data_IF_114058831287
#
_entry.id   IF_114058831287
#
_cell.length_a   1.000
_cell.length_b   1.000
_cell.length_c   1.000
_cell.angle_alpha   90.00
_cell.angle_beta   90.00
_cell.angle_gamma   90.00
#
_symmetry.space_group_name_H-M   'P 1'
#
loop_
_entity.id
_entity.type
_entity.pdbx_description
1 polymer ?
#
# COMPACT_ATOMS: atom_id res chain seq x y z
N UNK A 1 37.53 3.46 2.02
CA UNK A 1 36.14 3.13 2.40
C UNK A 1 35.79 4.32 3.10
N UNK A 2 34.69 4.88 3.49
CA UNK A 2 33.95 6.07 4.09
C UNK A 2 33.70 5.57 5.56
N UNK A 3 33.94 6.18 6.20
CA UNK A 3 33.12 5.05 7.55
C UNK A 3 32.20 6.62 8.45
N UNK A 4 30.96 6.18 8.58
CA UNK A 4 30.83 7.56 9.59
C UNK A 4 29.81 6.53 10.25
N UNK A 5 30.29 7.32 11.22
CA UNK A 5 29.97 6.30 12.98
C UNK A 5 30.32 5.16 13.70
N UNK A 6 31.20 4.72 12.71
CA UNK A 6 31.81 3.09 13.29
C UNK A 6 32.05 3.11 15.10
N UNK A 7 32.12 2.16 15.68
CA UNK A 7 32.70 1.65 17.10
C UNK A 7 34.05 0.89 16.38
N UNK A 8 34.88 1.59 16.86
CA UNK A 8 36.59 0.24 16.56
C UNK A 8 36.03 -0.54 17.80
N UNK A 9 36.21 -1.67 17.27
CA UNK A 9 36.95 -2.91 17.79
C UNK A 9 38.16 -2.73 17.92
N UNK A 10 38.69 -2.70 19.28
CA UNK A 10 39.81 -2.39 19.84
C UNK A 10 41.36 -2.85 18.75
N UNK A 11 41.84 -1.78 18.21
CA UNK A 11 43.37 -2.19 17.49
C UNK A 11 43.64 -1.71 15.91
N UNK A 12 42.31 -1.22 15.32
CA UNK A 12 42.43 -0.29 14.07
C UNK A 12 42.17 1.07 14.36
N UNK A 13 43.06 2.10 13.55
CA UNK A 13 42.94 3.86 13.78
C UNK A 13 41.55 3.94 12.73
N UNK A 14 40.60 4.50 13.06
CA UNK A 14 39.90 5.46 12.31
C UNK A 14 40.76 6.59 12.13
N UNK A 15 41.65 7.38 11.20
CA UNK A 15 42.20 8.69 11.57
C UNK A 15 41.14 9.54 10.63
N UNK A 16 39.73 9.66 11.16
CA UNK A 16 39.25 10.64 11.02
C UNK A 16 38.27 11.24 9.42
N UNK A 17 36.85 11.08 9.59
CA UNK A 17 36.56 11.17 8.03
C UNK A 17 35.06 12.53 8.88
N UNK A 18 35.80 13.82 7.98
CA UNK A 18 34.75 14.89 8.57
C UNK A 18 33.57 15.21 7.68
N UNK A 19 32.69 15.26 7.62
CA UNK A 19 32.04 15.74 6.88
C UNK A 19 31.89 17.86 6.92
N UNK A 20 32.66 18.47 6.15
CA UNK A 20 31.81 19.67 6.25
C UNK A 20 30.75 20.16 5.78
N UNK A 21 30.16 21.41 5.99
CA UNK A 21 29.25 22.09 5.95
C UNK A 21 27.79 21.23 6.44
N UNK A 22 27.74 20.87 7.68
CA UNK A 22 26.76 20.45 8.64
C UNK A 22 26.03 21.49 9.48
N UNK A 23 27.15 22.04 10.31
CA UNK A 23 26.54 22.89 11.30
C UNK A 23 26.15 24.40 10.34
N UNK A 24 25.20 24.85 10.47
CA UNK A 24 24.59 26.27 9.81
C UNK A 24 24.37 26.06 8.61
N UNK A 25 24.43 25.54 7.93
CA UNK A 25 23.75 25.07 6.41
C UNK A 25 21.82 24.72 6.43
N UNK A 26 21.43 25.27 5.72
CA UNK A 26 20.34 25.66 5.65
C UNK A 26 19.60 24.62 4.35
N UNK A 27 18.70 23.89 5.29
CA UNK A 27 18.21 22.28 3.83
C UNK A 27 16.84 22.70 4.18
N UNK A 28 15.83 22.40 3.30
CA UNK A 28 14.26 22.77 2.95
C UNK A 28 13.74 21.48 3.87
N UNK A 29 13.00 22.39 4.83
CA UNK A 29 12.16 21.53 5.90
C UNK A 29 11.55 20.32 5.09
N UNK A 30 11.14 20.18 3.48
CA UNK A 30 10.06 19.44 2.80
C UNK A 30 10.61 18.25 3.10
N UNK A 31 11.77 18.07 2.62
CA UNK A 31 12.64 16.37 3.17
C UNK A 31 13.65 16.23 4.86
N UNK A 32 13.65 17.17 5.57
CA UNK A 32 14.72 17.46 6.07
C UNK A 32 14.08 15.99 7.40
N UNK A 33 15.45 15.49 7.76
CA UNK A 33 15.35 14.32 9.00
C UNK A 33 16.02 14.72 9.82
N UNK A 34 15.80 15.51 11.03
CA UNK A 34 16.69 15.32 12.55
C UNK A 34 17.45 13.92 12.76
N UNK A 35 18.60 14.08 12.82
CA UNK A 35 19.46 13.12 13.49
C UNK A 35 20.01 13.67 14.81
N UNK A 36 20.42 13.17 15.66
CA UNK A 36 21.43 13.32 16.86
C UNK A 36 22.36 13.06 16.63
N UNK A 37 23.90 13.52 17.20
CA UNK A 37 24.93 13.04 17.34
C UNK A 37 25.34 12.87 18.71
N UNK A 38 25.89 11.23 19.30
CA UNK A 38 25.97 11.68 20.83
C UNK A 38 27.91 12.06 20.72
N UNK A 39 27.79 13.03 21.35
CA UNK A 39 29.19 13.52 21.56
C UNK A 39 29.81 13.24 22.40
N UNK A 40 29.85 11.74 22.83
CA UNK A 40 31.12 11.03 23.51
C UNK A 40 31.19 9.97 22.77
N UNK A 41 30.74 9.27 21.82
CA UNK A 41 30.90 8.47 21.01
C UNK A 41 31.52 8.72 19.75
N UNK A 42 30.39 9.94 18.77
CA UNK A 42 30.30 10.51 17.79
C UNK A 42 29.18 9.80 16.81
N UNK A 43 28.39 8.91 17.35
CA UNK A 43 27.74 8.05 16.80
C UNK A 43 26.16 9.19 16.27
N UNK A 44 25.92 8.60 14.65
CA UNK A 44 24.91 9.28 14.44
C UNK A 44 23.65 8.41 15.26
N UNK A 45 22.57 8.99 15.47
CA UNK A 45 20.98 8.54 15.89
C UNK A 45 19.89 9.29 15.37
N UNK A 46 18.49 8.70 15.83
CA UNK A 46 17.29 9.51 15.29
C UNK A 46 16.51 8.92 16.35
N UNK A 47 16.72 8.59 17.19
CA UNK A 47 16.02 8.20 18.33
C UNK A 47 17.08 8.52 19.84
N UNK A 48 16.46 9.80 20.42
CA UNK A 48 17.22 9.56 21.88
C UNK A 48 16.63 8.42 23.12
N UNK A 49 17.55 7.84 24.14
CA UNK A 49 17.31 7.03 25.03
C UNK A 49 17.77 8.08 26.19
N UNK A 50 16.91 7.73 26.96
CA UNK A 50 17.92 8.40 28.74
C UNK A 50 18.61 7.10 29.41
N UNK A 51 19.31 7.69 30.73
CA UNK A 51 20.35 6.64 30.97
C UNK A 51 19.31 5.79 31.49
N UNK A 52 18.62 5.11 31.28
CA UNK A 52 17.59 4.50 32.27
C UNK A 52 16.95 3.53 31.34
N UNK A 53 17.58 3.53 29.80
CA UNK A 53 16.95 2.78 28.91
C UNK A 53 15.77 3.31 27.94
N UNK A 54 14.67 4.32 28.96
CA UNK A 54 13.73 4.74 28.47
C UNK A 54 13.73 5.21 26.56
N UNK A 55 12.97 4.84 25.90
CA UNK A 55 13.11 6.01 24.36
C UNK A 55 12.09 7.18 24.29
N UNK A 56 13.37 8.46 24.65
CA UNK A 56 12.91 9.98 24.57
C UNK A 56 12.49 10.36 22.99
N UNK A 57 11.18 9.99 21.91
CA UNK A 57 11.30 10.68 21.10
C UNK A 57 10.44 11.82 21.61
N UNK A 58 11.38 12.54 21.11
CA UNK A 58 10.54 13.87 20.54
C UNK A 58 9.84 13.47 18.74
N UNK A 59 8.55 13.74 18.81
CA UNK A 59 7.66 12.66 17.07
C UNK A 59 8.76 12.98 16.03
N UNK A 60 9.97 12.40 15.61
CA UNK A 60 10.25 12.90 13.96
C UNK A 60 8.81 12.76 12.96
N UNK A 61 8.95 14.03 12.69
CA UNK A 61 7.82 14.39 11.23
C UNK A 61 8.30 13.72 10.35
N UNK A 62 8.34 12.25 9.69
CA UNK A 62 7.96 11.33 9.35
C UNK A 62 7.15 11.71 7.51
N UNK A 63 6.51 12.69 7.62
CA UNK A 63 5.76 13.34 6.80
C UNK A 63 5.82 12.90 5.21
N UNK A 64 7.06 13.63 4.80
CA UNK A 64 7.08 12.97 3.45
C UNK A 64 7.13 11.44 3.15
N UNK A 65 8.28 11.12 3.32
CA UNK A 65 8.34 9.83 2.97
C UNK A 65 6.85 9.05 3.11
N UNK A 66 5.99 9.03 4.34
CA UNK A 66 4.94 8.37 4.82
C UNK A 66 3.96 8.90 4.09
N UNK A 67 3.92 10.05 3.66
CA UNK A 67 2.78 10.94 2.34
C UNK A 67 2.56 10.21 0.83
N UNK A 68 4.42 10.31 0.93
CA UNK A 68 4.34 9.84 -0.31
C UNK A 68 4.10 8.44 -1.16
N UNK A 69 4.47 7.39 0.10
CA UNK A 69 3.76 5.87 0.35
C UNK A 69 2.67 5.68 0.68
N UNK A 70 1.95 6.76 1.07
CA UNK A 70 0.62 6.48 1.10
C UNK A 70 -0.51 7.09 -0.11
N UNK A 71 0.20 8.25 -0.63
CA UNK A 71 0.09 8.89 -1.80
C UNK A 71 -0.04 7.67 -3.22
N UNK A 72 0.36 7.44 -3.24
CA UNK A 72 1.22 5.67 -3.93
C UNK A 72 0.23 4.65 -3.88
N UNK A 73 -0.42 4.69 -2.25
CA UNK A 73 -1.13 3.70 -2.16
C UNK A 73 -3.03 4.15 -2.47
N UNK A 74 -3.09 5.24 -2.46
CA UNK A 74 -4.37 5.83 -2.71
C UNK A 74 -4.29 5.90 -4.34
N UNK A 75 -3.99 5.98 -5.17
CA UNK A 75 -3.42 6.00 -6.25
C UNK A 75 -3.99 4.23 -7.33
N UNK A 76 -2.97 3.85 -6.28
CA UNK A 76 -3.08 1.84 -6.50
C UNK A 76 -4.37 1.70 -5.83
N UNK A 77 -5.14 2.30 -4.99
CA UNK A 77 -6.57 1.89 -4.44
C UNK A 77 -7.56 2.32 -5.67
N UNK A 78 -7.29 3.64 -6.04
CA UNK A 78 -8.30 3.96 -7.08
C UNK A 78 -8.36 3.56 -8.35
N UNK A 79 -7.35 3.50 -8.44
CA UNK A 79 -6.98 2.33 -10.07
C UNK A 79 -7.73 1.16 -10.13
N UNK A 80 -7.20 0.20 -9.17
CA UNK A 80 -7.83 -1.44 -8.98
C UNK A 80 -9.40 -0.68 -8.86
N UNK A 81 -10.18 0.13 -8.02
CA UNK A 81 -11.98 0.46 -7.97
C UNK A 81 -12.13 0.69 -9.70
N UNK A 82 -11.79 1.55 -10.06
CA UNK A 82 -11.88 1.95 -11.56
C UNK A 82 -11.78 0.59 -12.53
N UNK A 83 -11.10 -0.43 -11.93
CA UNK A 83 -11.20 -1.42 -12.78
C UNK A 83 -12.44 -2.40 -12.34
N UNK A 84 -12.06 -2.41 -10.90
CA UNK A 84 -13.34 -3.15 -10.75
C UNK A 84 -14.90 -3.02 -11.09
N UNK A 85 -14.84 -1.73 -11.27
CA UNK A 85 -15.88 -1.09 -11.86
C UNK A 85 -16.47 -1.74 -13.18
N UNK A 86 -15.49 -1.40 -14.00
CA UNK A 86 -15.59 -1.69 -15.48
C UNK A 86 -16.14 -3.19 -15.44
N UNK A 87 -15.28 -4.12 -14.56
CA UNK A 87 -15.80 -5.55 -14.57
C UNK A 87 -16.90 -5.83 -14.11
N UNK A 88 -17.65 -5.24 -13.18
CA UNK A 88 -18.79 -5.16 -12.79
C UNK A 88 -19.82 -4.65 -13.74
N UNK A 89 -20.10 -3.61 -14.18
CA UNK A 89 -20.73 -3.66 -15.58
C UNK A 89 -20.71 -4.03 -16.47
N UNK A 90 -19.76 -4.89 -16.80
CA UNK A 90 -19.52 -5.76 -18.13
C UNK A 90 -19.49 -7.37 -17.57
N UNK A 91 -20.17 -7.80 -16.42
CA UNK A 91 -20.58 -8.41 -15.75
C UNK A 91 -22.30 -8.31 -15.43
N UNK A 92 -22.90 -7.62 -15.47
CA UNK A 92 -23.92 -6.96 -15.24
C UNK A 92 -24.99 -7.07 -16.63
N UNK A 93 -23.91 -6.54 -17.89
CA UNK A 93 -24.82 -6.42 -19.02
C UNK A 93 -24.92 -7.90 -19.19
N UNK A 94 -23.88 -8.60 -19.10
CA UNK A 94 -23.81 -10.34 -19.59
C UNK A 94 -24.81 -10.56 -19.27
N UNK A 95 -25.13 -10.88 -17.81
CA UNK A 95 -25.98 -11.39 -16.77
C UNK A 95 -27.47 -11.33 -17.19
N UNK A 96 -28.01 -9.77 -17.52
CA UNK A 96 -29.05 -9.08 -19.02
C UNK A 96 -29.46 -10.01 -19.56
N UNK A 97 -28.23 -10.02 -20.81
CA UNK A 97 -28.15 -10.86 -21.69
C UNK A 97 -28.82 -12.26 -21.92
N UNK A 98 -28.32 -12.67 -20.67
CA UNK A 98 -28.11 -14.23 -20.47
C UNK A 98 -29.85 -14.39 -19.97
N UNK A 99 -30.20 -13.52 -18.81
CA UNK A 99 -31.65 -13.50 -18.59
C UNK A 99 -32.78 -13.70 -19.70
N UNK A 100 -32.87 -12.69 -20.69
CA UNK A 100 -33.78 -12.82 -22.10
C UNK A 100 -33.37 -13.66 -22.57
N UNK A 101 -31.86 -14.71 -23.14
CA UNK A 101 -32.02 -15.63 -24.00
C UNK A 101 -32.39 -16.93 -22.56
N UNK A 102 -32.88 -16.81 -21.74
CA UNK A 102 -33.45 -17.86 -20.62
C UNK A 102 -35.31 -17.53 -21.28
N UNK A 103 -35.70 -16.39 -20.80
CA UNK A 103 -37.19 -15.94 -21.45
C UNK A 103 -37.28 -16.42 -22.76
N UNK A 104 -36.73 -16.12 -23.81
CA UNK A 104 -36.71 -16.84 -24.76
C UNK A 104 -36.74 -18.34 -24.92
N UNK A 105 -36.07 -18.97 -24.48
CA UNK A 105 -36.08 -20.46 -24.95
C UNK A 105 -36.98 -21.24 -23.55
N UNK A 106 -37.47 -19.82 -22.94
CA UNK A 106 -38.82 -20.68 -22.21
C UNK A 106 -39.90 -20.69 -22.86
N UNK A 107 -39.89 -19.48 -23.55
CA UNK A 107 -41.51 -19.47 -24.17
C UNK A 107 -41.14 -20.14 -25.60
N UNK A 108 -40.09 -20.44 -25.80
CA UNK A 108 -40.22 -21.68 -27.27
C UNK A 108 -41.00 -23.18 -26.45
N UNK A 109 -39.77 -22.73 -25.75
CA UNK A 109 -39.95 -24.72 -24.76
C UNK A 109 -42.01 -24.68 -24.46
N UNK A 110 -42.49 -23.82 -23.94
CA UNK A 110 -44.06 -23.83 -23.50
C UNK A 110 -44.75 -24.04 -24.96
N UNK A 111 -44.52 -23.05 -26.00
CA UNK A 111 -45.51 -23.47 -27.32
C UNK A 111 -45.06 -24.82 -27.94
N UNK A 112 -43.81 -25.76 -27.80
CA UNK A 112 -43.21 -26.60 -27.93
C UNK A 112 -43.91 -27.67 -27.15
N UNK A 113 -44.77 -28.02 -26.12
CA UNK A 113 -45.18 -28.82 -25.42
C UNK A 113 -46.29 -29.36 -25.73
N UNK A 114 -46.25 -30.62 -26.37
CA UNK A 114 -47.62 -31.28 -26.59
C UNK A 114 -48.84 -30.96 -25.91
N UNK A 115 -49.90 -30.90 -26.44
CA UNK A 115 -51.47 -31.32 -25.35
C UNK A 115 -51.57 -32.17 -24.66
N UNK A 116 -52.13 -31.69 -23.77
CA UNK A 116 -52.22 -33.52 -22.31
C UNK A 116 -53.35 -34.22 -23.34
N UNK A 117 -52.67 -35.40 -24.19
CA UNK A 117 -53.52 -36.03 -24.33
C UNK A 117 -54.51 -37.44 -22.81
N UNK A 118 -55.49 -36.46 -23.24
CA UNK A 118 -56.68 -37.36 -22.19
C UNK A 118 -56.98 -38.61 -22.69
N UNK A 119 -56.81 -39.40 -22.14
CA UNK A 119 -56.58 -41.06 -22.28
C UNK A 119 -58.26 -41.37 -21.66
N UNK A 120 -59.42 -41.00 -22.20
CA UNK A 120 -61.02 -41.54 -21.81
C UNK A 120 -60.53 -42.90 -21.43
N UNK A 121 -60.52 -43.58 -20.45
CA UNK A 121 -60.50 -45.17 -20.14
C UNK A 121 -61.82 -45.25 -19.91
N UNK A 122 -63.07 -45.67 -20.81
CA UNK A 122 -64.65 -46.11 -20.64
C UNK A 122 -64.55 -47.70 -20.00
N UNK A 123 -64.71 -48.38 -18.84
CA UNK A 123 -65.40 -49.20 -18.32
C UNK A 123 -66.48 -49.00 -17.23
#
# INVERSE_FOLDING_TARGET
>A
MIAIGGFAASGTPYEACYIGGIAGAEISTANAATVYIDTTTGQLGTALVGANGNKSTAPVRRGAQRQAMFDRKVEKLQTRIAQQEKQIEILSTQLKEQAAQIQKVSAQLETSRPAPRVVTNNQ
#
